data_IF_818602800115
#
_entry.id   IF_818602800115
#
_cell.length_a   1.000
_cell.length_b   1.000
_cell.length_c   1.000
_cell.angle_alpha   90.00
_cell.angle_beta   90.00
_cell.angle_gamma   90.00
#
_symmetry.space_group_name_H-M   'P 1'
#
loop_
_entity.id
_entity.type
_entity.pdbx_description
1 polymer ?
#
# COMPACT_ATOMS: atom_id res chain seq x y z
N UNK A 1 9.77 17.36 4.44
CA UNK A 1 9.26 16.91 3.16
C UNK A 1 8.03 16.60 4.39
N UNK A 2 6.69 16.94 3.76
CA UNK A 2 5.51 16.45 4.12
C UNK A 2 3.97 16.33 3.69
N UNK A 3 3.90 17.95 2.64
CA UNK A 3 2.93 17.95 1.89
C UNK A 3 2.64 16.67 1.10
N UNK A 4 3.42 16.36 -0.05
CA UNK A 4 3.25 15.89 -0.62
C UNK A 4 3.04 14.46 -0.61
N UNK A 5 4.17 13.67 0.25
CA UNK A 5 4.14 12.68 1.12
C UNK A 5 2.41 12.38 1.65
N UNK A 6 1.93 12.94 2.09
CA UNK A 6 0.70 13.20 2.77
C UNK A 6 -0.83 13.22 1.62
N UNK A 7 -0.53 14.06 0.83
CA UNK A 7 -1.57 13.93 -0.28
C UNK A 7 -1.26 12.83 -0.92
N UNK A 8 -0.35 12.13 -1.33
CA UNK A 8 -0.30 10.72 -1.81
C UNK A 8 -1.19 9.59 -1.02
N UNK A 9 -0.46 9.66 0.14
CA UNK A 9 -1.58 8.98 1.22
C UNK A 9 -2.59 8.98 1.46
N UNK A 10 -2.89 10.24 1.24
CA UNK A 10 -4.68 10.61 1.15
C UNK A 10 -5.00 9.63 -0.37
N UNK A 11 -4.74 10.00 -1.37
CA UNK A 11 -5.20 9.24 -2.35
C UNK A 11 -5.06 8.12 -2.59
N UNK A 12 -4.30 7.53 -1.82
CA UNK A 12 -3.91 5.82 -1.80
C UNK A 12 -4.95 5.25 -1.48
N UNK A 13 -5.10 5.47 -0.03
CA UNK A 13 -6.56 5.27 1.04
C UNK A 13 -7.68 5.48 0.67
N UNK A 14 -8.54 6.68 -0.31
CA UNK A 14 -9.22 6.77 -1.25
C UNK A 14 -9.62 5.83 -1.91
N UNK A 15 -8.78 5.50 -3.12
CA UNK A 15 -8.65 4.41 -4.05
C UNK A 15 -8.64 3.12 -3.39
N UNK A 16 -8.05 3.03 -2.10
CA UNK A 16 -7.80 1.49 -1.69
C UNK A 16 -9.83 1.06 -1.03
N UNK A 17 -9.92 2.45 -0.43
CA UNK A 17 -11.62 2.52 -0.18
C UNK A 17 -12.68 1.96 -0.99
N UNK A 18 -12.32 3.35 -2.28
CA UNK A 18 -13.25 3.09 -2.77
C UNK A 18 -13.25 2.07 -3.94
N UNK A 19 -12.64 1.60 -4.15
CA UNK A 19 -12.29 -0.25 -4.54
C UNK A 19 -12.60 -1.36 -3.79
N UNK A 20 -12.31 -0.94 -2.59
CA UNK A 20 -13.58 -2.05 -1.57
C UNK A 20 -14.75 -2.10 -1.51
N UNK A 21 -15.57 -0.48 -1.50
CA UNK A 21 -16.43 -0.61 -1.82
C UNK A 21 -17.39 -0.81 -3.08
N UNK A 22 -16.72 -0.28 -4.27
CA UNK A 22 -17.09 -0.95 -5.53
C UNK A 22 -17.24 -2.22 -5.18
N UNK A 23 -16.29 -2.93 -5.06
CA UNK A 23 -16.07 -4.65 -5.55
C UNK A 23 -17.58 -5.38 -4.09
N UNK A 24 -17.53 -4.21 -2.87
CA UNK A 24 -18.74 -5.26 -2.28
C UNK A 24 -20.35 -4.48 -2.74
N UNK A 25 -20.03 -3.72 -3.70
CA UNK A 25 -21.23 -3.29 -4.24
C UNK A 25 -22.27 -4.65 -5.12
N UNK A 26 -20.50 -5.12 -6.29
CA UNK A 26 -21.08 -6.14 -6.74
C UNK A 26 -21.56 -7.05 -6.19
N UNK A 27 -21.24 -7.52 -4.95
CA UNK A 27 -21.42 -8.75 -4.53
C UNK A 27 -22.97 -8.16 -4.20
N UNK A 28 -23.51 -7.52 -4.40
CA UNK A 28 -25.00 -6.96 -3.63
C UNK A 28 -25.06 -6.74 -2.35
N UNK A 29 -24.00 -6.09 -1.91
CA UNK A 29 -23.88 -5.61 -0.38
C UNK A 29 -24.71 -4.15 -0.03
N UNK A 30 -25.71 -4.73 0.95
CA UNK A 30 -26.97 -3.89 1.06
C UNK A 30 -26.20 -2.73 2.69
N UNK A 31 -26.24 -1.48 1.67
CA UNK A 31 -26.21 -0.27 3.19
C UNK A 31 -26.95 -0.10 3.73
N UNK A 32 -26.90 0.52 4.65
CA UNK A 32 -27.69 0.66 6.06
C UNK A 32 -28.12 1.86 5.50
N UNK A 33 -29.68 2.47 5.54
CA UNK A 33 -30.03 3.43 5.24
C UNK A 33 -30.20 4.50 6.77
N UNK A 34 -29.74 5.54 6.13
CA UNK A 34 -29.71 6.54 8.16
C UNK A 34 -31.12 6.94 7.95
N UNK A 35 -31.01 6.33 9.56
CA UNK A 35 -32.49 6.35 10.50
C UNK A 35 -33.75 5.27 9.82
N UNK A 36 -33.51 4.16 9.52
CA UNK A 36 -34.47 2.97 9.17
C UNK A 36 -33.83 2.26 9.62
N UNK A 37 -34.42 1.03 9.93
CA UNK A 37 -34.56 0.06 10.40
C UNK A 37 -33.01 -1.21 10.24
N UNK A 38 -32.37 -1.67 11.00
CA UNK A 38 -31.13 -2.03 11.14
C UNK A 38 -31.33 -3.27 10.17
N UNK A 39 -30.48 -3.53 9.12
CA UNK A 39 -30.38 -4.38 8.62
C UNK A 39 -29.74 -5.54 9.11
N UNK A 40 -30.63 -6.54 9.25
CA UNK A 40 -29.44 -7.46 10.26
C UNK A 40 -29.18 -8.63 9.97
N UNK A 41 -29.15 -9.07 8.48
CA UNK A 41 -28.39 -9.94 7.71
C UNK A 41 -27.75 -9.30 6.30
N UNK A 42 -26.69 -9.29 5.63
CA UNK A 42 -25.95 -9.04 4.60
C UNK A 42 -26.11 -10.24 3.59
N UNK A 43 -26.33 -10.18 2.23
CA UNK A 43 -25.86 -11.25 1.39
C UNK A 43 -25.13 -12.25 1.49
N UNK A 44 -25.08 -13.55 1.30
CA UNK A 44 -23.78 -14.50 1.70
C UNK A 44 -22.96 -14.13 0.21
N UNK A 45 -23.42 -13.61 -0.63
CA UNK A 45 -22.21 -13.17 -1.47
C UNK A 45 -21.55 -12.18 -0.95
N UNK A 46 -22.14 -10.94 -0.74
CA UNK A 46 -21.45 -9.70 -0.09
C UNK A 46 -20.14 -10.44 1.31
N UNK A 47 -20.85 -11.37 2.16
CA UNK A 47 -20.11 -12.09 3.06
C UNK A 47 -18.91 -12.37 2.52
N UNK A 48 -19.45 -13.55 1.22
CA UNK A 48 -17.80 -13.97 0.93
C UNK A 48 -16.84 -13.00 0.32
N UNK A 49 -17.22 -11.84 -0.24
CA UNK A 49 -16.49 -10.83 -0.87
C UNK A 49 -15.70 -10.10 0.04
N UNK A 50 -16.27 -10.07 1.17
CA UNK A 50 -16.28 -9.49 2.39
C UNK A 50 -14.51 -10.05 3.30
N UNK A 51 -14.73 -11.48 3.03
CA UNK A 51 -14.01 -12.21 3.60
C UNK A 51 -12.63 -12.82 2.72
N UNK A 52 -13.03 -13.06 1.48
CA UNK A 52 -11.66 -12.76 0.09
C UNK A 52 -10.83 -11.96 0.43
N UNK A 53 -11.36 -10.54 0.72
CA UNK A 53 -10.94 -8.79 0.60
C UNK A 53 -10.40 -9.27 1.83
N UNK A 54 -10.68 -9.47 2.85
CA UNK A 54 -10.16 -9.59 3.98
C UNK A 54 -8.49 -10.41 4.66
N UNK A 55 -8.60 -11.13 3.74
CA UNK A 55 -7.58 -12.55 3.51
C UNK A 55 -6.55 -12.23 2.44
N UNK A 56 -7.01 -11.96 1.43
CA UNK A 56 -5.88 -11.82 0.20
C UNK A 56 -5.28 -10.61 0.11
N UNK A 57 -6.00 -9.52 0.90
CA UNK A 57 -5.27 -8.16 0.86
C UNK A 57 -4.11 -8.17 1.44
N UNK A 58 -3.75 -8.49 2.55
CA UNK A 58 -2.82 -8.56 3.12
C UNK A 58 -1.82 -9.68 2.93
N UNK A 59 -2.22 -10.93 2.29
CA UNK A 59 -1.40 -11.81 1.95
C UNK A 59 -0.74 -11.39 0.47
N UNK A 60 -1.69 -10.51 -0.34
CA UNK A 60 -0.69 -10.10 -1.52
C UNK A 60 0.28 -8.89 -0.89
N UNK A 61 0.04 -8.06 -0.20
CA UNK A 61 0.90 -6.81 0.23
C UNK A 61 2.37 -7.64 1.47
N UNK A 62 1.99 -8.43 1.69
CA UNK A 62 3.54 -9.45 2.43
C UNK A 62 4.43 -9.96 1.64
N UNK A 63 3.55 -10.74 0.30
CA UNK A 63 3.86 -11.55 -0.48
C UNK A 63 5.26 -9.95 -1.42
N UNK A 64 4.01 -9.16 -1.63
CA UNK A 64 5.36 -7.94 -2.16
C UNK A 64 6.57 -7.50 -1.33
N UNK A 65 5.99 -6.96 0.00
CA UNK A 65 7.03 -6.88 1.43
C UNK A 65 7.84 -8.27 1.29
N UNK A 66 7.75 -9.11 0.99
CA UNK A 66 8.63 -10.23 1.32
C UNK A 66 9.64 -10.18 -0.36
N UNK A 67 9.05 -10.12 -1.16
CA UNK A 67 10.02 -9.99 -2.67
C UNK A 67 10.52 -9.35 -2.57
N UNK A 68 10.49 -7.77 -2.16
CA UNK A 68 11.26 -6.96 -2.08
C UNK A 68 12.42 -6.64 -1.14
N UNK A 69 11.91 -7.27 0.33
CA UNK A 69 13.02 -7.64 1.37
C UNK A 69 13.69 -8.66 0.82
N UNK A 70 13.63 -9.67 0.23
CA UNK A 70 14.67 -10.71 -0.70
C UNK A 70 15.65 -9.87 -1.81
N UNK A 71 15.22 -9.18 -2.93
CA UNK A 71 15.39 -8.44 -3.49
C UNK A 71 16.88 -7.29 -3.47
N UNK A 72 16.53 -6.76 -1.97
CA UNK A 72 17.13 -5.42 -1.76
C UNK A 72 17.52 -5.91 -0.60
N UNK A 73 18.11 -7.09 -0.13
CA UNK A 73 18.39 -7.74 1.25
C UNK A 73 19.67 -6.09 1.61
N UNK A 74 19.05 -5.68 2.62
CA UNK A 74 20.52 -4.34 3.42
C UNK A 74 21.61 -5.55 4.12
N UNK A 75 22.28 -5.92 3.36
CA UNK A 75 23.42 -6.23 3.99
C UNK A 75 24.61 -5.36 4.67
N UNK A 76 25.15 -5.75 5.44
CA UNK A 76 26.11 -4.64 6.12
C UNK A 76 27.19 -3.50 5.08
N UNK A 77 27.56 -4.78 3.99
CA UNK A 77 28.19 -3.82 2.86
C UNK A 77 27.48 -2.45 1.93
N UNK A 78 26.34 -3.07 2.50
CA UNK A 78 24.96 -2.10 1.84
C UNK A 78 25.07 -1.03 2.60
N UNK A 79 24.87 -1.02 4.10
CA UNK A 79 24.54 -0.15 4.65
C UNK A 79 25.60 0.88 4.87
N UNK A 80 27.31 0.06 4.92
CA UNK A 80 28.56 1.44 4.84
C UNK A 80 28.45 2.31 3.68
N UNK A 81 28.22 1.70 2.47
CA UNK A 81 27.76 2.18 1.15
C UNK A 81 26.98 3.19 1.31
N UNK A 82 25.72 2.80 1.99
CA UNK A 82 24.88 4.09 2.07
C UNK A 82 24.95 5.45 3.15
N UNK A 83 25.84 4.74 4.25
CA UNK A 83 26.23 5.74 4.66
C UNK A 83 27.57 6.58 4.73
N UNK A 84 28.42 6.02 3.82
CA UNK A 84 29.25 6.81 3.17
C UNK A 84 28.57 8.13 1.89
N UNK A 85 28.24 7.13 1.15
CA UNK A 85 26.86 8.28 0.17
C UNK A 85 25.97 9.17 0.83
N UNK A 86 25.83 9.07 2.20
CA UNK A 86 25.22 10.17 3.10
C UNK A 86 26.31 11.27 3.42
N UNK A 87 27.41 10.68 4.32
CA UNK A 87 28.50 11.64 4.67
C UNK A 87 29.11 12.35 3.69
N UNK A 88 29.37 11.91 2.26
CA UNK A 88 29.85 12.45 1.12
C UNK A 88 28.96 12.92 0.12
N UNK A 89 27.86 13.71 -0.05
CA UNK A 89 27.09 14.90 -0.30
C UNK A 89 27.81 15.28 -1.83
N UNK A 90 29.44 15.56 -1.50
CA UNK A 90 30.31 15.77 -2.61
C UNK A 90 30.32 15.30 -3.73
N UNK A 91 31.19 13.88 -3.54
CA UNK A 91 31.45 13.19 -4.50
C UNK A 91 30.51 12.91 -5.24
N UNK A 92 29.33 12.23 -5.18
CA UNK A 92 27.86 11.90 -5.75
C UNK A 92 27.65 12.75 -7.17
N UNK A 93 28.16 14.07 -7.29
CA UNK A 93 27.86 14.92 -7.90
C UNK A 93 29.30 14.67 -9.21
N UNK A 94 30.64 14.67 -8.49
CA UNK A 94 31.53 14.69 -9.64
C UNK A 94 31.62 13.23 -10.69
N UNK A 95 31.41 12.08 -9.98
CA UNK A 95 30.67 10.91 -10.36
C UNK A 95 29.71 10.56 -11.59
N UNK A 96 28.39 11.22 -11.47
CA UNK A 96 27.44 11.61 -12.22
C UNK A 96 27.92 12.46 -13.76
N UNK A 97 28.90 13.24 -13.48
CA UNK A 97 28.91 14.05 -14.05
C UNK A 97 30.23 13.36 -15.14
N UNK A 98 31.09 12.28 -14.71
CA UNK A 98 31.90 11.90 -15.46
C UNK A 98 31.36 10.91 -16.28
N UNK A 99 30.07 10.26 -16.27
CA UNK A 99 29.70 9.11 -17.20
C UNK A 99 28.80 10.38 -18.20
N UNK A 100 29.22 11.14 -18.10
CA UNK A 100 27.81 11.94 -18.90
C UNK A 100 28.88 12.51 -20.18
#
# INVERSE_FOLDING_TARGET
MSGFTNFINKIAQALGLALVMFLIGLAGFQEQPLGGDPIRSQPDSALLMIRLIMTLTPLIFMSIGIYISYKYKITASKQKEIAEAIKDSSLSKDVLLSEL
#
